data_IF_937066551159
#
_entry.id   IF_937066551159
#
_cell.length_a   1.000
_cell.length_b   1.000
_cell.length_c   1.000
_cell.angle_alpha   90.00
_cell.angle_beta   90.00
_cell.angle_gamma   90.00
#
_symmetry.space_group_name_H-M   'P 1'
#
loop_
_entity.id
_entity.type
_entity.pdbx_description
1 polymer ?
#
# COMPACT_ATOMS: atom_id res chain seq x y z
N UNK A 1 17.77 -10.94 -3.96
CA UNK A 1 16.56 -9.76 -3.40
C UNK A 1 15.83 -10.38 -2.75
N UNK A 2 15.64 -9.44 -1.36
CA UNK A 2 14.52 -9.66 -0.79
C UNK A 2 12.95 -9.16 -0.80
N UNK A 3 12.06 -9.93 -0.51
CA UNK A 3 11.19 -9.68 -1.41
C UNK A 3 10.37 -8.74 -1.08
N UNK A 4 9.99 -7.45 -1.45
CA UNK A 4 9.38 -6.55 -0.78
C UNK A 4 8.54 -6.43 0.71
N UNK A 5 8.37 -5.95 1.65
CA UNK A 5 7.34 -5.60 2.53
C UNK A 5 6.04 -5.60 2.53
N UNK A 6 5.36 -6.85 2.76
CA UNK A 6 4.00 -6.35 2.30
C UNK A 6 3.64 -4.99 3.65
N UNK A 7 1.96 -4.92 3.26
CA UNK A 7 1.33 -3.84 4.08
C UNK A 7 -0.23 -3.95 3.74
N UNK A 8 -0.71 -2.89 4.40
CA UNK A 8 -2.32 -2.28 4.43
C UNK A 8 -2.76 -1.54 3.16
N UNK A 9 -2.93 -1.81 2.77
CA UNK A 9 -3.08 -1.09 1.74
C UNK A 9 -5.16 -0.53 1.54
N UNK A 10 -5.16 0.70 1.09
CA UNK A 10 -6.65 1.52 0.99
C UNK A 10 -6.30 1.65 -0.52
N UNK A 11 -7.58 0.95 -1.46
CA UNK A 11 -7.87 0.99 -2.72
C UNK A 11 -9.21 1.47 -2.65
N UNK A 12 -8.85 2.22 -3.90
CA UNK A 12 -11.03 3.12 -4.48
C UNK A 12 -11.05 2.20 -6.16
N UNK A 13 -12.26 1.93 -6.51
CA UNK A 13 -12.39 2.13 -8.25
C UNK A 13 -11.81 3.00 -8.68
N UNK A 14 -11.56 2.47 -10.09
CA UNK A 14 -10.78 3.51 -11.19
C UNK A 14 -11.63 4.58 -11.26
N UNK A 15 -11.41 5.62 -11.33
CA UNK A 15 -12.24 6.79 -11.82
C UNK A 15 -13.57 7.71 -10.63
N UNK A 16 -13.01 7.65 -9.70
CA UNK A 16 -13.62 7.83 -8.46
C UNK A 16 -13.16 9.84 -8.31
N UNK A 17 -13.85 10.26 -8.25
CA UNK A 17 -14.33 11.99 -8.14
C UNK A 17 -13.14 13.01 -7.17
N UNK A 18 -12.30 13.34 -8.09
CA UNK A 18 -10.77 13.71 -7.15
C UNK A 18 -11.37 14.95 -5.72
N UNK A 19 -12.57 14.90 -5.90
CA UNK A 19 -12.76 15.97 -4.40
C UNK A 19 -13.83 14.31 -3.47
N UNK A 20 -14.04 13.23 -3.61
CA UNK A 20 -13.95 12.11 -2.85
C UNK A 20 -12.50 11.38 -2.75
N UNK A 21 -12.10 11.15 -3.27
CA UNK A 21 -10.41 11.20 -3.04
C UNK A 21 -9.85 11.80 -2.10
N UNK A 22 -9.87 13.32 -2.35
CA UNK A 22 -9.06 14.05 -1.36
C UNK A 22 -9.44 13.78 0.07
N UNK A 23 -11.27 13.96 0.10
CA UNK A 23 -12.44 13.89 1.29
C UNK A 23 -11.61 12.38 2.03
N UNK A 24 -11.64 11.41 1.68
CA UNK A 24 -11.28 9.73 2.01
C UNK A 24 -9.65 9.87 2.16
N UNK A 25 -8.89 10.43 1.29
CA UNK A 25 -7.59 10.51 1.78
C UNK A 25 -6.96 11.30 3.15
N UNK A 26 -7.64 12.55 3.57
CA UNK A 26 -7.73 12.87 4.53
C UNK A 26 -8.01 12.70 5.75
N UNK A 27 -9.18 11.95 5.62
CA UNK A 27 -9.73 11.05 6.44
C UNK A 27 -8.93 10.14 7.02
N UNK A 28 -8.30 9.48 5.89
CA UNK A 28 -7.55 8.28 6.56
C UNK A 28 -6.46 8.62 7.25
N UNK A 29 -5.76 10.01 6.69
CA UNK A 29 -4.84 10.08 7.31
C UNK A 29 -4.89 10.86 8.37
N UNK A 30 -5.55 11.03 9.22
CA UNK A 30 -6.41 11.31 10.16
C UNK A 30 -6.17 11.04 11.35
N UNK A 31 -7.20 9.76 10.77
CA UNK A 31 -7.21 8.16 11.85
C UNK A 31 -6.19 7.68 11.78
N UNK A 32 -5.34 7.57 10.69
CA UNK A 32 -3.91 6.44 11.10
C UNK A 32 -2.65 7.48 11.90
N UNK A 33 -3.03 8.83 12.05
CA UNK A 33 -2.10 9.79 13.15
C UNK A 33 -2.62 9.47 14.41
N UNK A 34 -4.18 9.01 14.72
CA UNK A 34 -4.36 8.56 15.98
C UNK A 34 -3.71 7.93 16.96
N UNK A 35 -3.95 8.51 18.58
CA UNK A 35 -3.17 7.78 19.41
C UNK A 35 -3.82 5.66 19.29
N UNK A 36 -4.96 5.88 19.42
CA UNK A 36 -5.77 4.64 19.61
C UNK A 36 -5.38 3.36 17.86
N UNK A 37 -5.06 4.25 17.07
CA UNK A 37 -4.50 3.13 15.73
C UNK A 37 -2.84 3.07 15.85
N UNK A 38 -2.47 4.02 16.62
CA UNK A 38 -0.61 2.88 16.53
C UNK A 38 -0.98 2.62 17.58
N UNK A 39 -1.28 2.50 18.66
CA UNK A 39 -1.69 1.41 19.51
C UNK A 39 -1.91 0.26 19.54
N UNK A 40 -2.79 0.33 18.36
CA UNK A 40 -3.38 -1.09 17.51
C UNK A 40 -2.34 -1.78 16.80
N UNK A 41 -1.38 -0.68 16.00
CA UNK A 41 -0.58 -1.22 15.26
C UNK A 41 0.69 -1.85 15.81
N UNK A 42 1.39 -1.02 17.12
CA UNK A 42 2.10 -1.93 18.35
C UNK A 42 1.90 -3.12 18.42
N UNK A 43 0.60 -2.94 18.75
CA UNK A 43 0.30 -4.60 19.53
C UNK A 43 -0.02 -5.73 18.59
N UNK A 44 0.33 -5.61 17.34
CA UNK A 44 0.43 -6.63 16.19
C UNK A 44 1.65 -6.75 16.01
N UNK A 45 2.28 -5.40 16.25
CA UNK A 45 4.00 -5.79 15.57
C UNK A 45 3.79 -5.05 14.11
N UNK A 46 2.74 -4.23 13.52
CA UNK A 46 3.06 -3.48 12.38
C UNK A 46 3.50 -2.08 12.53
N UNK A 47 4.36 -2.25 11.80
CA UNK A 47 5.46 -0.79 11.73
C UNK A 47 4.45 0.09 11.04
N UNK A 48 4.08 1.48 11.62
CA UNK A 48 3.48 2.30 11.02
C UNK A 48 4.47 3.18 10.03
N UNK A 49 4.15 3.26 9.10
CA UNK A 49 5.23 3.53 7.24
C UNK A 49 3.57 3.95 6.73
N UNK A 50 2.93 5.53 6.79
CA UNK A 50 2.13 5.24 6.17
C UNK A 50 2.29 6.40 4.57
N UNK A 51 2.11 6.07 3.70
CA UNK A 51 1.72 6.95 2.33
C UNK A 51 0.83 6.81 2.14
N UNK A 52 1.07 8.11 1.64
CA UNK A 52 -0.59 9.03 0.78
C UNK A 52 -0.68 8.40 -0.85
N UNK A 53 -1.34 8.67 -1.40
CA UNK A 53 -2.32 8.17 -2.86
C UNK A 53 -0.77 8.46 -3.73
N UNK A 54 -0.03 8.63 -3.91
CA UNK A 54 1.34 9.45 -4.88
C UNK A 54 2.51 8.23 -4.59
N UNK A 55 2.53 8.38 -3.09
CA UNK A 55 3.57 7.40 -2.41
C UNK A 55 3.33 5.88 -2.53
N UNK A 56 2.07 5.46 -2.72
CA UNK A 56 1.36 3.87 -2.84
C UNK A 56 1.54 3.95 -4.28
N UNK A 57 1.17 4.69 -4.83
CA UNK A 57 1.27 4.21 -6.31
C UNK A 57 2.67 4.05 -6.95
N UNK A 58 3.70 4.82 -5.83
CA UNK A 58 5.02 4.25 -7.04
C UNK A 58 5.43 3.24 -6.15
N UNK A 59 5.17 2.93 -4.98
CA UNK A 59 5.39 1.96 -4.48
C UNK A 59 4.59 0.23 -4.64
N UNK A 60 3.62 0.50 -5.59
CA UNK A 60 2.84 -0.72 -6.17
C UNK A 60 3.73 -0.96 -7.61
N UNK A 61 3.97 0.62 -7.99
CA UNK A 61 4.56 0.13 -9.59
C UNK A 61 5.87 -0.77 -9.15
N UNK A 62 7.21 -0.12 -8.24
CA UNK A 62 8.03 -0.95 -7.87
C UNK A 62 7.84 -2.08 -7.60
N UNK A 63 6.95 -2.81 -6.79
CA UNK A 63 6.24 -3.97 -6.20
C UNK A 63 6.21 -4.50 -7.74
N UNK A 64 5.61 -4.25 -8.27
CA UNK A 64 4.90 -5.10 -9.84
C UNK A 64 5.68 -5.44 -10.36
N UNK A 65 6.82 -4.11 -10.87
CA UNK A 65 8.35 -4.72 -10.81
C UNK A 65 8.98 -5.74 -10.93
N UNK A 66 8.87 -5.78 -9.54
CA UNK A 66 9.84 -6.33 -8.70
C UNK A 66 9.57 -8.33 -9.10
N UNK A 67 8.07 -8.24 -8.64
CA UNK A 67 7.52 -9.69 -8.58
C UNK A 67 7.34 -10.06 -10.07
N UNK A 68 7.45 -9.44 -11.10
CA UNK A 68 7.36 -9.67 -12.05
C UNK A 68 8.73 -10.18 -12.43
N UNK A 69 9.71 -9.42 -12.48
CA UNK A 69 10.95 -9.97 -13.03
C UNK A 69 11.75 -11.15 -11.53
N UNK A 70 11.09 -11.54 -10.51
CA UNK A 70 10.84 -12.68 -10.18
C UNK A 70 10.40 -13.71 -10.29
N UNK A 71 9.14 -13.67 -10.84
CA UNK A 71 8.71 -14.98 -11.29
C UNK A 71 9.11 -15.09 -12.12
N UNK A 72 9.53 -14.18 -13.34
CA UNK A 72 10.39 -15.03 -15.17
C UNK A 72 11.13 -15.43 -14.66
N UNK A 73 12.20 -14.80 -13.89
CA UNK A 73 13.69 -15.51 -13.58
C UNK A 73 13.37 -17.38 -12.44
N UNK A 74 12.12 -17.01 -12.13
CA UNK A 74 12.06 -18.29 -11.13
C UNK A 74 11.66 -19.58 -11.46
N UNK A 75 11.03 -19.62 -13.15
CA UNK A 75 10.65 -20.53 -14.31
C UNK A 75 9.26 -20.76 -13.89
N UNK A 76 8.50 -19.74 -12.50
CA UNK A 76 6.72 -19.73 -11.77
C UNK A 76 6.29 -19.19 -13.12
N UNK A 77 5.28 -20.07 -13.86
CA UNK A 77 4.68 -20.06 -14.68
C UNK A 77 3.55 -18.20 -14.50
N UNK A 78 3.93 -17.38 -15.13
CA UNK A 78 2.94 -15.95 -14.63
C UNK A 78 1.69 -16.25 -15.91
N UNK A 79 0.63 -16.10 -14.50
CA UNK A 79 -0.68 -16.47 -15.18
C UNK A 79 -1.12 -15.43 -16.37
N UNK A 80 -1.27 -15.72 -17.17
CA UNK A 80 -1.49 -14.94 -18.63
C UNK A 80 -3.20 -13.70 -17.92
#
# INVERSE_FOLDING_TARGET
PDVPPSGIDVVAPKGLPPALTKKLGEAIKKITAEPEFQKVLTSFDVPYDYLDSEGLEKKIREQYAWFKDYLQKSGLKTIK
#
